data_IF_351166377917
#
_entry.id   IF_351166377917
#
_cell.length_a   1.000
_cell.length_b   1.000
_cell.length_c   1.000
_cell.angle_alpha   90.00
_cell.angle_beta   90.00
_cell.angle_gamma   90.00
#
_symmetry.space_group_name_H-M   'P 1'
#
loop_
_entity.id
_entity.type
_entity.pdbx_description
1 polymer ?
#
# COMPACT_ATOMS: atom_id res chain seq x y z
N UNK A 1 -57.58 -5.99 22.75
CA UNK A 1 -56.74 -5.00 22.84
C UNK A 1 -55.52 -5.31 22.18
N UNK A 2 -55.63 -4.59 20.70
CA UNK A 2 -54.46 -4.58 19.62
C UNK A 2 -53.43 -3.71 20.19
N UNK A 3 -52.69 -3.87 20.43
CA UNK A 3 -51.21 -3.13 20.20
C UNK A 3 -50.46 -3.83 19.18
N UNK A 4 -50.46 -3.44 17.85
CA UNK A 4 -49.80 -3.61 16.32
C UNK A 4 -48.57 -2.11 16.73
N UNK A 5 -47.37 -2.57 17.49
CA UNK A 5 -46.21 -1.74 17.48
C UNK A 5 -45.28 -2.29 15.81
N UNK A 6 -45.07 -1.80 15.16
CA UNK A 6 -44.25 -1.67 13.63
C UNK A 6 -43.22 -1.08 14.37
N UNK A 7 -42.12 -1.75 14.51
CA UNK A 7 -41.00 -1.18 14.34
C UNK A 7 -40.14 -1.77 13.45
N UNK A 8 -40.45 -0.66 12.35
CA UNK A 8 -39.75 -0.47 11.01
C UNK A 8 -38.22 -0.04 11.60
N UNK A 9 -37.03 -0.17 11.75
CA UNK A 9 -35.58 -0.09 12.26
C UNK A 9 -34.29 -0.92 11.56
N UNK A 10 -34.33 0.07 10.11
CA UNK A 10 -32.95 -0.33 9.32
C UNK A 10 -31.80 -0.43 10.44
N UNK A 11 -31.33 -1.97 10.08
CA UNK A 11 -30.16 -2.93 10.14
C UNK A 11 -30.19 -2.46 8.73
N UNK A 12 -29.37 -2.14 7.89
CA UNK A 12 -29.00 -2.20 7.07
C UNK A 12 -27.39 -3.06 7.50
N UNK A 13 -27.45 -4.22 7.50
CA UNK A 13 -26.05 -4.63 7.85
C UNK A 13 -25.56 -4.43 6.46
N UNK A 14 -24.23 -3.35 7.04
CA UNK A 14 -23.59 -3.06 5.83
C UNK A 14 -22.40 -4.48 6.08
N UNK A 15 -22.89 -5.59 5.20
CA UNK A 15 -21.80 -7.05 4.70
C UNK A 15 -20.69 -6.51 3.82
N UNK A 16 -20.41 -4.61 3.93
CA UNK A 16 -18.63 -4.46 3.77
C UNK A 16 -18.18 -5.11 4.88
N UNK A 17 -17.93 -6.30 4.95
CA UNK A 17 -16.39 -6.49 4.73
C UNK A 17 -16.09 -8.24 4.90
N UNK A 18 -15.35 -8.55 3.93
CA UNK A 18 -13.22 -8.63 4.52
C UNK A 18 -12.87 -7.85 3.05
N UNK A 19 -11.96 -6.86 3.68
CA UNK A 19 -10.48 -7.15 3.01
C UNK A 19 -10.77 -7.48 1.26
N UNK A 20 -10.41 -6.78 0.66
CA UNK A 20 -9.58 -6.65 -0.32
C UNK A 20 -8.71 -5.65 -0.09
N UNK A 21 -8.10 -5.67 1.33
CA UNK A 21 -6.83 -5.60 1.41
C UNK A 21 -6.14 -6.31 0.18
N UNK A 22 -5.77 -6.02 -0.95
CA UNK A 22 -5.19 -6.45 -2.21
C UNK A 22 -3.67 -7.00 -1.79
N UNK A 23 -3.72 -8.64 -0.93
CA UNK A 23 -2.31 -8.54 -0.24
C UNK A 23 -1.60 -8.33 -1.63
N UNK A 24 -0.97 -7.27 -2.07
CA UNK A 24 0.26 -7.14 -2.71
C UNK A 24 1.45 -7.78 -2.27
N UNK A 25 1.70 -9.12 -3.39
CA UNK A 25 2.57 -9.40 -2.90
C UNK A 25 4.28 -8.85 -3.02
N UNK A 26 4.56 -7.91 -3.63
CA UNK A 26 5.38 -6.80 -4.14
C UNK A 26 5.05 -5.62 -4.61
N UNK A 27 6.14 -4.17 -3.94
CA UNK A 27 6.33 -3.19 -4.87
C UNK A 27 5.50 -2.79 -5.74
N UNK A 28 5.95 -3.66 -7.49
CA UNK A 28 6.29 -3.80 -8.70
C UNK A 28 3.96 -3.65 -8.98
N UNK A 29 3.81 -4.58 -8.10
CA UNK A 29 1.94 -4.92 -8.54
C UNK A 29 1.21 -3.36 -7.98
N UNK A 30 1.93 -2.80 -6.53
CA UNK A 30 1.27 -1.60 -6.03
C UNK A 30 1.30 -0.30 -7.24
N UNK A 31 2.89 -0.56 -7.52
CA UNK A 31 2.93 0.70 -8.68
C UNK A 31 2.65 0.70 -10.00
N UNK A 32 2.37 -0.55 -10.39
CA UNK A 32 1.51 -0.68 -11.99
C UNK A 32 -0.20 0.05 -11.05
N UNK A 33 -0.47 -0.74 -10.87
CA UNK A 33 -2.10 0.10 -10.22
C UNK A 33 -1.82 1.59 -9.97
N UNK A 34 -1.15 1.93 -9.48
CA UNK A 34 -1.10 3.73 -9.07
C UNK A 34 -0.82 4.49 -10.22
N UNK A 35 -0.37 4.00 -11.38
CA UNK A 35 -0.20 4.69 -12.30
C UNK A 35 -1.41 5.26 -13.20
N UNK A 36 -2.53 4.49 -13.09
CA UNK A 36 -3.70 4.90 -13.36
C UNK A 36 -4.75 5.89 -12.76
N UNK A 37 -3.70 5.95 -11.16
CA UNK A 37 -4.63 5.98 -9.77
C UNK A 37 -4.03 7.39 -9.40
N UNK A 38 -4.72 8.97 -9.03
CA UNK A 38 -4.04 10.09 -8.58
C UNK A 38 -3.78 9.54 -7.18
N UNK A 39 -5.10 9.19 -6.68
CA UNK A 39 -5.11 8.70 -4.88
C UNK A 39 -3.98 7.66 -4.86
N UNK A 40 -2.83 8.25 -3.57
CA UNK A 40 -1.98 7.15 -2.79
C UNK A 40 -2.64 5.69 -2.79
N UNK A 41 -1.35 4.90 -3.09
CA UNK A 41 -2.12 3.10 -3.04
C UNK A 41 -0.88 2.83 -1.88
N UNK A 42 -1.56 1.96 -0.45
CA UNK A 42 -0.87 1.67 0.67
C UNK A 42 -1.62 0.22 0.52
N UNK A 43 -0.41 -0.71 0.80
CA UNK A 43 -0.54 -2.01 1.13
C UNK A 43 0.66 -2.77 2.07
N UNK A 44 0.57 -3.60 2.72
CA UNK A 44 1.35 -4.18 3.95
C UNK A 44 1.98 -5.36 2.98
N UNK A 45 3.89 -5.18 3.43
CA UNK A 45 4.48 -6.33 2.94
C UNK A 45 4.37 -7.15 3.52
N UNK A 46 4.15 -8.91 3.20
CA UNK A 46 4.16 -9.86 3.82
C UNK A 46 4.85 -10.68 2.79
N UNK A 47 5.30 -11.81 3.80
CA UNK A 47 5.58 -12.90 3.32
C UNK A 47 7.45 -12.92 3.34
N UNK A 48 8.12 -14.40 2.85
CA UNK A 48 9.19 -13.96 3.11
C UNK A 48 10.28 -13.27 2.98
N UNK A 49 9.78 -11.91 1.91
CA UNK A 49 10.63 -10.71 1.68
C UNK A 49 10.52 -9.51 2.82
N UNK A 50 9.26 -9.61 3.42
CA UNK A 50 8.90 -9.00 4.81
C UNK A 50 9.64 -9.64 6.15
N UNK A 51 9.74 -10.96 6.05
CA UNK A 51 10.46 -11.55 6.79
C UNK A 51 11.69 -11.05 6.82
N UNK A 52 12.43 -11.12 6.02
CA UNK A 52 14.33 -11.18 6.00
C UNK A 52 14.32 -9.40 6.30
N UNK A 53 13.43 -8.50 5.92
CA UNK A 53 13.58 -7.29 6.25
C UNK A 53 13.34 -7.29 7.65
N UNK A 54 12.40 -7.45 8.38
CA UNK A 54 12.19 -7.82 9.63
C UNK A 54 12.98 -8.26 10.57
N UNK A 55 14.07 -9.40 10.37
CA UNK A 55 15.20 -9.94 10.68
C UNK A 55 16.63 -8.75 10.64
N UNK A 56 16.73 -8.55 9.20
CA UNK A 56 18.11 -7.54 9.17
C UNK A 56 17.79 -6.30 9.31
N UNK A 57 16.48 -6.04 10.04
CA UNK A 57 16.32 -4.87 10.51
C UNK A 57 16.38 -4.34 12.13
N UNK A 58 16.14 -5.62 12.73
CA UNK A 58 15.29 -6.04 14.00
C UNK A 58 14.25 -5.10 14.37
N UNK A 59 13.34 -5.20 13.00
CA UNK A 59 12.08 -4.39 13.67
C UNK A 59 11.51 -5.54 13.71
N UNK A 60 10.41 -4.32 14.54
CA UNK A 60 8.76 -5.28 14.97
C UNK A 60 6.98 -4.83 14.65
N UNK A 61 7.71 -3.98 13.71
CA UNK A 61 6.50 -3.62 12.87
C UNK A 61 6.09 -4.10 11.98
N UNK A 62 4.88 -4.01 11.33
CA UNK A 62 4.74 -4.37 9.72
C UNK A 62 5.19 -3.30 9.52
N UNK A 63 5.48 -3.63 7.76
CA UNK A 63 6.11 -3.35 6.70
C UNK A 63 5.09 -2.64 5.45
N UNK A 64 5.06 -1.22 5.40
CA UNK A 64 4.02 -0.58 4.76
C UNK A 64 4.67 -0.52 3.58
N UNK A 65 4.03 -0.04 2.50
CA UNK A 65 4.68 0.28 1.35
C UNK A 65 3.30 1.03 0.76
N UNK A 66 3.66 2.22 0.36
CA UNK A 66 2.97 3.77 -0.15
C UNK A 66 3.63 4.19 -1.52
N UNK A 67 2.41 4.40 -2.80
CA UNK A 67 2.66 4.40 -3.89
C UNK A 67 1.69 5.68 -3.93
N UNK A 68 2.83 6.67 -4.82
CA UNK A 68 2.06 7.91 -5.19
C UNK A 68 2.55 7.86 -6.56
N UNK A 69 1.37 8.75 -7.46
CA UNK A 69 2.16 9.22 -8.95
C UNK A 69 2.11 10.43 -8.47
N UNK A 70 3.14 10.73 -8.66
CA UNK A 70 4.14 12.05 -8.93
C UNK A 70 4.14 13.07 -9.97
N UNK A 71 4.21 11.75 -10.86
CA UNK A 71 4.05 13.02 -12.77
C UNK A 71 3.54 11.58 -13.73
N UNK A 72 1.89 12.34 -14.10
CA UNK A 72 1.96 11.72 -15.39
C UNK A 72 2.63 11.91 -16.60
N UNK A 73 3.24 10.17 -17.29
CA UNK A 73 4.10 10.66 -18.53
C UNK A 73 3.20 10.70 -19.84
N UNK A 74 2.41 9.40 -19.64
CA UNK A 74 0.93 9.36 -20.79
C UNK A 74 0.08 8.75 -20.24
N UNK A 75 -1.13 8.08 -21.05
CA UNK A 75 -2.50 7.45 -20.59
C UNK A 75 -1.84 6.12 -20.12
N UNK A 76 -0.89 5.65 -20.14
CA UNK A 76 -0.02 4.09 -19.92
C UNK A 76 1.01 3.93 -18.85
N UNK A 77 1.45 5.05 -18.33
CA UNK A 77 2.85 5.65 -18.17
C UNK A 77 2.71 6.71 -17.06
N UNK A 78 3.60 5.83 -16.21
CA UNK A 78 4.14 7.50 -14.78
C UNK A 78 5.26 6.99 -13.90
N UNK A 79 5.42 8.80 -13.50
CA UNK A 79 6.80 8.36 -12.50
C UNK A 79 5.75 8.06 -11.04
N UNK A 80 6.28 6.85 -10.42
CA UNK A 80 5.73 6.51 -8.84
C UNK A 80 7.22 6.88 -8.07
N UNK A 81 6.64 7.18 -7.00
CA UNK A 81 7.10 7.19 -5.57
C UNK A 81 6.84 6.06 -4.92
N UNK A 82 7.30 5.22 -4.27
CA UNK A 82 7.45 4.02 -3.72
C UNK A 82 7.84 4.67 -2.09
N UNK A 83 7.38 4.94 -1.05
CA UNK A 83 7.53 4.73 0.13
C UNK A 83 7.67 3.26 0.64
N UNK A 84 8.73 3.09 1.37
CA UNK A 84 8.59 1.49 2.09
C UNK A 84 8.80 2.14 3.55
N UNK A 85 8.16 2.33 4.74
CA UNK A 85 7.90 2.30 6.57
C UNK A 85 8.19 1.17 7.18
N UNK A 86 8.90 1.08 7.75
CA UNK A 86 9.25 0.11 8.87
C UNK A 86 8.92 0.50 10.64
N UNK A 87 7.99 -0.15 10.88
CA UNK A 87 7.52 1.07 12.60
C UNK A 87 8.64 0.05 13.33
N UNK A 88 8.59 0.69 14.15
CA UNK A 88 9.55 -0.17 15.01
C UNK A 88 11.30 -0.75 15.45
N UNK A 89 12.02 -0.07 14.46
CA UNK A 89 13.16 0.18 14.29
C UNK A 89 14.48 0.15 15.31
N UNK A 90 15.08 -0.75 15.49
CA UNK A 90 15.82 -0.34 16.78
C UNK A 90 17.13 0.39 15.92
N UNK A 91 17.29 1.69 17.07
CA UNK A 91 18.53 2.54 16.39
C UNK A 91 19.97 2.29 17.34
N UNK A 92 20.96 2.68 16.46
CA UNK A 92 22.72 2.48 17.23
C UNK A 92 22.50 3.46 18.31
N UNK A 93 21.55 4.59 18.86
CA UNK A 93 22.04 5.35 19.82
C UNK A 93 20.89 4.52 21.00
N UNK A 94 20.17 3.65 20.83
CA UNK A 94 19.31 2.75 21.75
C UNK A 94 17.83 3.22 21.60
N UNK A 95 17.59 3.74 20.77
CA UNK A 95 15.91 4.22 20.82
C UNK A 95 15.52 3.56 19.68
N UNK A 96 14.20 3.57 19.79
CA UNK A 96 13.03 2.99 18.81
C UNK A 96 12.65 3.64 18.09
N UNK A 97 12.68 3.91 16.27
CA UNK A 97 11.67 4.89 15.62
C UNK A 97 11.36 4.23 14.29
N UNK A 98 10.77 4.96 13.96
CA UNK A 98 10.43 4.58 11.92
C UNK A 98 11.58 4.56 11.01
N UNK A 99 11.75 3.28 10.89
CA UNK A 99 12.73 3.30 9.45
C UNK A 99 11.89 3.57 8.08
N UNK A 100 12.76 4.72 6.96
CA UNK A 100 12.01 4.77 5.93
C UNK A 100 12.51 4.88 4.64
N UNK A 101 12.43 4.32 3.20
CA UNK A 101 12.89 4.12 2.01
C UNK A 101 11.72 4.48 1.06
N UNK A 102 12.95 5.72 0.72
CA UNK A 102 12.33 6.58 -0.70
C UNK A 102 12.22 6.12 -2.05
N UNK A 103 11.99 5.34 -2.99
CA UNK A 103 12.47 5.50 -4.38
C UNK A 103 11.54 5.75 -5.76
N UNK A 104 12.05 6.64 -6.30
CA UNK A 104 11.56 6.82 -7.66
C UNK A 104 11.58 6.14 -8.76
N UNK A 105 10.93 5.77 -9.92
CA UNK A 105 10.92 5.01 -10.67
C UNK A 105 9.69 5.32 -12.15
N UNK A 106 10.06 5.07 -13.06
CA UNK A 106 9.31 5.35 -14.38
C UNK A 106 8.56 4.31 -14.58
N UNK A 107 7.35 4.05 -14.54
CA UNK A 107 6.55 2.49 -14.96
C UNK A 107 5.74 2.97 -15.72
N UNK A 108 5.10 1.34 -16.36
CA UNK A 108 3.93 1.64 -17.36
C UNK A 108 2.91 0.46 -16.50
N UNK A 109 1.52 0.41 -17.15
CA UNK A 109 0.84 -0.11 -16.53
C UNK A 109 0.72 -1.62 -16.60
N UNK A 110 1.64 -1.77 -17.95
CA UNK A 110 2.01 -3.59 -18.19
C UNK A 110 3.42 -3.96 -17.40
N UNK A 111 3.97 -2.76 -16.79
CA UNK A 111 4.72 -3.40 -15.57
C UNK A 111 6.52 -2.73 -16.58
N UNK A 112 5.91 -2.30 -17.82
CA UNK A 112 7.70 -1.90 -18.54
C UNK A 112 7.65 -0.19 -18.29
N UNK A 113 9.15 -0.36 -18.48
CA UNK A 113 9.67 0.62 -17.86
C UNK A 113 9.23 1.86 -19.60
N UNK A 114 8.44 2.71 -19.69
CA UNK A 114 8.15 4.15 -20.49
C UNK A 114 8.86 3.74 -22.33
N UNK A 115 8.33 3.34 -22.96
CA UNK A 115 8.94 3.20 -23.90
C UNK A 115 9.57 4.31 -25.28
N UNK A 116 10.76 5.10 -24.69
CA UNK A 116 11.10 6.20 -25.03
C UNK A 116 11.67 7.16 -23.68
N UNK A 117 12.99 6.57 -23.00
CA UNK A 117 13.88 7.88 -22.34
C UNK A 117 15.37 7.89 -23.57
N UNK A 118 15.23 8.66 -24.32
CA UNK A 118 16.10 9.27 -24.99
C UNK A 118 16.69 10.62 -24.30
#
# INVERSE_FOLDING_TARGET
MNIKFVVMGVIALVSAWPSNALTITNINQLARKQVRLTVPQSAQLVGSYADTILRETHAQGPIMITTELVHPIDDQCGRIQATTTIKNTPRLDGQVGDFWTKVQFDICSDGNPPSGRK
#
